data_IF_903844401987
#
_entry.id   IF_903844401987
#
_cell.length_a   1.000
_cell.length_b   1.000
_cell.length_c   1.000
_cell.angle_alpha   90.00
_cell.angle_beta   90.00
_cell.angle_gamma   90.00
#
_symmetry.space_group_name_H-M   'P 1'
#
loop_
_entity.id
_entity.type
_entity.pdbx_description
1 polymer ?
#
# COMPACT_ATOMS: atom_id res chain seq x y z
N UNK A 1 -12.78 18.74 3.46
CA UNK A 1 -11.60 18.01 3.37
C UNK A 1 -10.47 17.33 4.50
N UNK A 2 -10.99 15.90 3.79
CA UNK A 2 -10.01 15.23 5.11
C UNK A 2 -9.59 13.93 3.51
N UNK A 3 -8.61 14.18 3.20
CA UNK A 3 -7.72 13.04 2.30
C UNK A 3 -6.54 13.47 1.51
N UNK A 4 -5.55 14.41 2.05
CA UNK A 4 -4.27 14.74 1.25
C UNK A 4 -2.93 13.76 2.47
N UNK A 5 -3.67 13.25 3.35
CA UNK A 5 -2.76 12.61 4.02
C UNK A 5 -2.18 11.61 3.87
N UNK A 6 -3.32 10.62 3.80
CA UNK A 6 -2.60 9.09 3.68
C UNK A 6 -1.97 8.22 2.11
N UNK A 7 -2.89 8.86 0.97
CA UNK A 7 -1.99 9.02 -0.57
C UNK A 7 -0.85 9.21 -0.16
N UNK A 8 -0.65 10.77 0.44
CA UNK A 8 1.29 11.05 0.23
C UNK A 8 1.90 10.27 1.12
N UNK A 9 1.32 9.67 2.52
CA UNK A 9 1.91 8.55 3.09
C UNK A 9 2.37 7.57 2.41
N UNK A 10 1.72 7.17 1.87
CA UNK A 10 1.91 5.71 1.25
C UNK A 10 3.08 5.69 -0.19
N UNK A 11 2.66 6.97 -0.94
CA UNK A 11 3.79 7.51 -1.59
C UNK A 11 5.35 7.25 -1.13
N UNK A 12 5.03 8.50 -0.15
CA UNK A 12 6.52 8.46 0.67
C UNK A 12 7.12 7.12 1.09
N UNK A 13 6.23 6.18 1.77
CA UNK A 13 6.57 4.97 2.41
C UNK A 13 7.20 3.66 1.37
N UNK A 14 6.31 4.10 -0.01
CA UNK A 14 7.25 3.37 -1.09
C UNK A 14 7.92 3.98 -1.52
N UNK A 15 8.62 5.15 -2.09
CA UNK A 15 9.82 5.56 -2.44
C UNK A 15 10.70 4.94 -1.34
N UNK A 16 11.04 5.11 -0.08
CA UNK A 16 11.48 4.59 1.03
C UNK A 16 11.96 3.13 1.16
N UNK A 17 10.55 2.21 0.50
CA UNK A 17 10.66 0.98 0.46
C UNK A 17 11.71 0.53 -1.06
N UNK A 18 11.85 1.48 -1.78
CA UNK A 18 12.55 1.12 -3.25
C UNK A 18 13.89 1.45 -3.10
N UNK A 19 14.16 2.92 -2.48
CA UNK A 19 15.49 3.46 -1.92
C UNK A 19 15.87 2.15 -1.13
N UNK A 20 15.48 1.87 -0.37
CA UNK A 20 15.67 0.37 0.62
C UNK A 20 16.44 -0.58 -0.39
N UNK A 21 15.49 -0.87 -0.99
CA UNK A 21 15.53 -2.37 -2.20
C UNK A 21 16.86 -1.90 -3.10
N UNK A 22 17.31 -0.53 -3.47
CA UNK A 22 17.79 -0.17 -4.50
C UNK A 22 19.25 -0.27 -3.88
N UNK A 23 19.65 -0.25 -2.73
CA UNK A 23 20.69 -0.42 -1.40
C UNK A 23 21.24 -1.83 -0.51
N UNK A 24 20.12 -2.90 -1.13
CA UNK A 24 19.88 -4.17 -0.69
C UNK A 24 21.44 -4.98 -0.81
N UNK A 25 21.62 -5.40 0.08
CA UNK A 25 23.03 -6.22 0.75
C UNK A 25 22.38 -7.02 0.62
N UNK A 26 22.68 -8.17 0.19
CA UNK A 26 22.41 -9.87 0.72
C UNK A 26 22.93 -11.04 2.00
N UNK A 27 24.27 -9.85 2.30
CA UNK A 27 24.83 -10.22 3.25
C UNK A 27 24.22 -9.92 4.70
N UNK A 28 23.50 -8.98 4.71
CA UNK A 28 23.63 -7.71 5.46
C UNK A 28 22.00 -8.41 6.09
N UNK A 29 21.69 -8.90 7.18
CA UNK A 29 20.49 -9.51 7.88
C UNK A 29 19.63 -8.20 8.77
N UNK A 30 20.91 -7.49 9.08
CA UNK A 30 19.76 -6.05 9.53
C UNK A 30 19.09 -5.42 8.87
N UNK A 31 19.67 -4.72 7.08
CA UNK A 31 18.92 -4.24 6.45
C UNK A 31 18.07 -5.16 6.11
N UNK A 32 17.91 -6.26 5.58
CA UNK A 32 16.85 -7.47 5.26
C UNK A 32 15.73 -7.14 6.77
N UNK A 33 16.14 -7.19 7.40
CA UNK A 33 15.21 -6.97 8.76
C UNK A 33 14.10 -5.64 8.17
N UNK A 34 15.32 -4.95 7.68
CA UNK A 34 14.90 -3.15 7.82
C UNK A 34 13.59 -3.50 6.32
N UNK A 35 14.00 -3.90 5.12
CA UNK A 35 13.37 -3.86 3.92
C UNK A 35 11.90 -4.47 4.00
N UNK A 36 11.41 -5.90 4.99
CA UNK A 36 11.09 -6.10 5.24
C UNK A 36 9.83 -5.57 6.29
N UNK A 37 10.26 -5.19 7.07
CA UNK A 37 9.28 -4.12 7.78
C UNK A 37 8.87 -2.85 7.19
N UNK A 38 9.71 -2.20 6.26
CA UNK A 38 8.97 -1.61 5.52
C UNK A 38 8.41 -1.87 4.58
N UNK A 39 7.85 -2.96 3.94
CA UNK A 39 7.30 -3.70 3.13
C UNK A 39 5.76 -3.37 3.71
N UNK A 40 5.78 -4.56 5.13
CA UNK A 40 4.71 -4.73 5.56
C UNK A 40 3.81 -3.27 6.17
N UNK A 41 4.80 -1.84 6.49
CA UNK A 41 4.31 -0.26 6.93
C UNK A 41 4.03 -0.16 5.35
N UNK A 42 4.29 -0.37 4.19
CA UNK A 42 3.77 0.14 2.95
C UNK A 42 2.92 -0.09 2.55
N UNK A 43 2.41 -1.56 2.72
CA UNK A 43 1.34 -2.13 2.48
C UNK A 43 -0.16 -2.34 3.04
N UNK A 44 0.60 -1.79 4.46
CA UNK A 44 -0.22 -1.31 5.13
C UNK A 44 -0.88 -0.25 4.89
N UNK A 45 -0.57 0.99 4.73
CA UNK A 45 -0.97 1.85 4.26
C UNK A 45 -1.09 2.30 2.82
N UNK A 46 -1.17 0.99 1.74
CA UNK A 46 -1.48 0.64 0.27
C UNK A 46 -3.19 0.76 0.68
N UNK A 47 -3.24 -0.77 1.51
CA UNK A 47 -4.77 -1.22 1.79
C UNK A 47 -5.99 0.10 2.43
N UNK A 48 -5.14 0.62 3.28
CA UNK A 48 -5.59 1.90 4.29
C UNK A 48 -6.01 2.94 3.37
N UNK A 49 -5.18 3.10 2.23
CA UNK A 49 -5.67 4.29 0.80
C UNK A 49 -6.66 4.23 0.28
N UNK A 50 -6.60 2.70 -0.26
CA UNK A 50 -7.66 2.50 -0.93
C UNK A 50 -8.83 1.81 -0.40
N UNK A 51 -9.11 1.97 0.93
CA UNK A 51 -10.10 1.58 1.65
C UNK A 51 -10.85 3.37 1.89
N UNK A 52 -10.03 3.96 1.85
CA UNK A 52 -10.73 5.71 1.69
C UNK A 52 -11.32 6.21 0.51
N UNK A 53 -10.36 5.58 -0.60
CA UNK A 53 -11.26 5.62 -1.80
C UNK A 53 -12.38 4.54 -1.92
N UNK A 54 -12.27 3.79 -1.23
CA UNK A 54 -13.83 3.25 -1.49
C UNK A 54 -15.04 3.68 -0.35
N UNK A 55 -14.07 3.97 0.38
CA UNK A 55 -15.31 5.11 1.07
C UNK A 55 -16.04 6.28 0.41
N UNK A 56 -15.29 7.04 -0.05
CA UNK A 56 -15.27 8.07 -0.56
C UNK A 56 -16.17 7.86 -1.93
N UNK A 57 -16.79 6.76 -2.33
CA UNK A 57 -17.34 6.37 -3.29
C UNK A 57 -18.47 5.70 -2.46
N UNK A 58 -18.33 5.35 -1.82
CA UNK A 58 -20.02 4.79 -0.58
C UNK A 58 -19.89 3.31 -0.49
N UNK A 59 -18.81 2.57 -0.59
CA UNK A 59 -18.32 1.50 -0.81
C UNK A 59 -18.25 1.48 0.79
N UNK A 60 -18.77 0.95 2.00
CA UNK A 60 -18.69 1.19 3.26
C UNK A 60 -18.18 -0.65 3.96
N UNK A 61 -17.51 -0.72 4.87
CA UNK A 61 -17.85 -2.26 5.27
C UNK A 61 -16.78 -3.10 4.73
N UNK A 62 -15.62 -2.39 4.23
CA UNK A 62 -14.13 -3.11 3.59
C UNK A 62 -13.23 -3.18 5.00
N UNK A 63 -13.10 -3.63 5.42
CA UNK A 63 -12.48 -4.07 6.94
C UNK A 63 -11.00 -4.77 7.08
N UNK A 64 -10.79 -5.28 6.25
CA UNK A 64 -9.32 -5.56 5.91
C UNK A 64 -8.69 -5.80 4.99
N UNK A 65 -7.22 -6.04 4.53
CA UNK A 65 -6.52 -5.71 3.17
C UNK A 65 -7.26 -6.90 2.53
N UNK A 66 -7.83 -8.31 2.87
CA UNK A 66 -8.54 -9.17 1.70
C UNK A 66 -9.57 -8.20 1.23
N UNK A 67 -10.38 -7.92 2.11
CA UNK A 67 -11.86 -7.56 1.77
C UNK A 67 -11.24 -6.19 0.59
N UNK A 68 -10.96 -5.82 0.64
CA UNK A 68 -10.21 -4.37 0.20
C UNK A 68 -9.85 -4.23 -1.20
N UNK A 69 -8.80 -5.35 -0.95
CA UNK A 69 -7.76 -5.66 -2.47
C UNK A 69 -8.94 -6.55 -3.22
N UNK A 70 -9.43 -7.44 -3.23
CA UNK A 70 -10.79 -8.27 -3.65
C UNK A 70 -11.68 -7.25 -4.26
N UNK A 71 -12.09 -6.32 -3.63
CA UNK A 71 -12.96 -5.51 -4.00
C UNK A 71 -12.48 -4.36 -5.09
N UNK A 72 -10.77 -4.25 -4.66
CA UNK A 72 -10.31 -3.36 -5.63
C UNK A 72 -10.09 -4.45 -7.38
N UNK A 73 -9.75 -5.81 -7.68
CA UNK A 73 -9.84 -6.33 -8.17
C UNK A 73 -10.96 -6.38 -9.15
N UNK A 74 -12.32 -6.91 -8.16
CA UNK A 74 -13.42 -6.57 -8.88
C UNK A 74 -14.05 -5.20 -9.43
N UNK A 75 -13.36 -3.77 -9.08
CA UNK A 75 -13.79 -2.77 -9.54
C UNK A 75 -12.65 -2.63 -10.77
N UNK A 76 -11.60 -3.81 -10.79
CA UNK A 76 -10.59 -3.51 -12.36
C UNK A 76 -10.69 -4.30 -13.38
N UNK A 77 -11.88 -4.74 -13.61
CA UNK A 77 -11.94 -5.36 -14.90
C UNK A 77 -11.62 -4.51 -16.30
N UNK A 78 -10.89 -5.07 -16.44
CA UNK A 78 -10.25 -4.64 -17.81
C UNK A 78 -9.49 -3.39 -18.26
N UNK A 79 -8.19 -3.41 -17.55
CA UNK A 79 -7.51 -2.82 -18.60
C UNK A 79 -6.53 -3.88 -19.73
N UNK A 80 -7.51 -4.89 -20.30
CA UNK A 80 -7.24 -5.36 -21.17
C UNK A 80 -7.87 -4.93 -22.62
N UNK A 81 -7.85 -3.49 -23.18
CA UNK A 81 -7.56 -3.59 -24.57
C UNK A 81 -6.29 -2.40 -24.87
#
# INVERSE_FOLDING_TARGET
MKSNNKFENFIKALDRLKEGLLQYDEEDELQRDGIIQRYEFTFELAWKTLKEVFEDEGLVGLNSPKTVLREAYSYMPISHM
#
